data_IF_714394392017
#
_entry.id   IF_714394392017
#
_cell.length_a   1.000
_cell.length_b   1.000
_cell.length_c   1.000
_cell.angle_alpha   90.00
_cell.angle_beta   90.00
_cell.angle_gamma   90.00
#
_symmetry.space_group_name_H-M   'P 1'
#
loop_
_entity.id
_entity.type
_entity.pdbx_description
1 polymer ?
#
# COMPACT_ATOMS: atom_id res chain seq x y z
N UNK A 1 18.85 -11.01 2.81
CA UNK A 1 18.35 -10.88 3.48
C UNK A 1 18.23 -12.63 4.20
N UNK A 2 18.24 -12.88 5.24
CA UNK A 2 17.67 -14.16 5.27
C UNK A 2 16.56 -15.26 5.42
N UNK A 3 15.87 -16.07 4.68
CA UNK A 3 15.08 -16.64 4.53
C UNK A 3 14.35 -17.11 5.42
N UNK A 4 15.01 -17.67 6.52
CA UNK A 4 14.63 -17.81 7.37
C UNK A 4 13.99 -16.65 8.10
N UNK A 5 13.94 -15.25 7.95
CA UNK A 5 13.60 -13.84 8.54
C UNK A 5 12.32 -14.31 7.35
N UNK A 6 12.07 -14.04 6.64
CA UNK A 6 10.68 -13.81 5.78
C UNK A 6 9.66 -14.89 5.88
N UNK A 7 10.26 -16.39 5.98
CA UNK A 7 9.35 -17.18 6.86
C UNK A 7 8.83 -16.89 8.56
N UNK A 8 9.10 -16.47 9.11
CA UNK A 8 8.94 -15.77 10.51
C UNK A 8 7.96 -14.51 10.36
N UNK A 9 8.37 -13.78 9.34
CA UNK A 9 7.21 -13.00 9.32
C UNK A 9 6.05 -12.68 8.46
N UNK A 10 5.76 -14.22 7.85
CA UNK A 10 4.93 -14.95 7.12
C UNK A 10 4.04 -15.71 8.22
N UNK A 11 4.59 -16.04 9.10
CA UNK A 11 4.15 -17.31 9.91
C UNK A 11 2.99 -15.77 10.87
N UNK A 12 4.04 -14.97 11.58
CA UNK A 12 3.37 -13.77 12.46
C UNK A 12 2.22 -13.30 11.66
N UNK A 13 2.16 -12.66 10.55
CA UNK A 13 1.31 -12.20 9.80
C UNK A 13 0.17 -13.43 9.60
N UNK A 14 0.27 -14.51 9.19
CA UNK A 14 -0.65 -15.27 8.92
C UNK A 14 -1.48 -15.72 10.62
N UNK A 15 -0.82 -15.79 11.31
CA UNK A 15 -1.33 -15.83 12.43
C UNK A 15 -2.16 -14.85 13.68
N UNK A 16 -1.63 -13.42 13.03
CA UNK A 16 -2.53 -12.32 13.26
C UNK A 16 -3.56 -11.92 12.30
N UNK A 17 -3.30 -11.97 11.24
CA UNK A 17 -4.51 -12.29 10.46
C UNK A 17 -6.01 -13.05 10.79
N UNK A 18 -5.29 -14.54 11.25
CA UNK A 18 -6.43 -15.54 11.62
C UNK A 18 -7.13 -15.09 12.91
N UNK A 19 -6.34 -14.67 13.92
CA UNK A 19 -6.89 -13.87 15.20
C UNK A 19 -7.74 -12.55 15.03
N UNK A 20 -7.56 -11.79 13.88
CA UNK A 20 -8.49 -10.97 13.01
C UNK A 20 -9.75 -11.59 12.62
N UNK A 21 -9.51 -12.45 11.88
CA UNK A 21 -10.79 -13.47 11.06
C UNK A 21 -11.63 -14.31 12.29
N UNK A 22 -11.37 -14.76 13.44
CA UNK A 22 -11.55 -15.41 14.81
C UNK A 22 -12.46 -14.57 15.17
N UNK A 23 -11.89 -13.39 15.32
CA UNK A 23 -12.41 -12.39 15.98
C UNK A 23 -13.69 -11.65 15.33
N UNK A 24 -13.73 -11.43 14.08
CA UNK A 24 -15.04 -11.13 13.37
C UNK A 24 -16.24 -12.33 13.28
N UNK A 25 -15.80 -13.27 13.27
CA UNK A 25 -16.60 -14.67 13.45
C UNK A 25 -17.15 -14.85 14.77
N UNK A 26 -16.75 -14.18 15.50
CA UNK A 26 -17.53 -14.14 16.87
C UNK A 26 -18.37 -12.95 17.33
N UNK A 27 -18.16 -11.71 16.61
CA UNK A 27 -19.52 -11.02 16.25
C UNK A 27 -20.60 -10.97 16.43
N UNK A 28 -21.32 -10.46 17.42
CA UNK A 28 -22.60 -11.19 17.47
C UNK A 28 -23.68 -10.03 16.37
N UNK A 29 -23.23 -9.10 15.86
CA UNK A 29 -23.79 -8.08 15.04
C UNK A 29 -23.54 -8.42 13.51
N UNK A 30 -23.13 -9.87 12.98
CA UNK A 30 -23.30 -10.09 11.44
C UNK A 30 -24.70 -10.63 11.33
N UNK A 31 -25.23 -10.34 9.80
CA UNK A 31 -26.29 -10.66 9.78
C UNK A 31 -26.58 -12.26 9.89
N UNK A 32 -27.44 -12.78 9.51
CA UNK A 32 -27.53 -14.18 9.22
C UNK A 32 -27.43 -14.30 7.89
N UNK A 33 -26.35 -15.37 7.35
CA UNK A 33 -26.20 -15.96 5.88
C UNK A 33 -24.80 -15.37 5.59
N UNK A 34 -24.41 -14.43 6.48
CA UNK A 34 -23.04 -13.58 6.39
C UNK A 34 -21.93 -14.03 7.21
N UNK A 35 -21.82 -15.18 8.07
CA UNK A 35 -21.03 -15.35 8.50
C UNK A 35 -20.16 -16.07 7.71
N UNK A 36 -18.66 -15.34 7.75
CA UNK A 36 -17.34 -15.92 7.53
C UNK A 36 -16.84 -16.48 8.22
N UNK A 37 -16.61 -17.75 7.45
CA UNK A 37 -16.04 -18.56 8.01
C UNK A 37 -14.09 -18.69 7.32
N UNK A 38 -13.05 -18.37 8.24
CA UNK A 38 -12.14 -18.39 7.97
C UNK A 38 -11.21 -19.28 7.01
N UNK A 39 -10.50 -19.07 6.01
CA UNK A 39 -10.28 -20.21 5.04
C UNK A 39 -9.38 -21.11 5.97
N UNK A 40 -9.59 -22.29 5.42
CA UNK A 40 -8.28 -23.15 6.42
C UNK A 40 -6.77 -22.84 5.59
N UNK A 41 -6.98 -22.62 4.43
CA UNK A 41 -5.55 -22.26 3.76
C UNK A 41 -5.69 -21.26 3.02
N UNK A 42 -4.67 -20.21 3.59
CA UNK A 42 -4.28 -18.73 2.72
C UNK A 42 -2.94 -18.41 2.34
N UNK A 43 -2.86 -17.89 1.23
CA UNK A 43 -1.76 -16.90 0.68
C UNK A 43 -0.91 -16.12 1.56
N UNK A 44 0.54 -15.93 1.55
CA UNK A 44 1.09 -15.05 2.59
C UNK A 44 2.00 -14.32 1.45
N UNK A 45 1.91 -13.34 1.47
CA UNK A 45 2.89 -12.66 0.31
C UNK A 45 3.87 -11.46 1.62
N UNK A 46 5.24 -11.82 1.47
CA UNK A 46 6.10 -11.29 1.90
C UNK A 46 7.15 -10.52 1.12
N UNK A 47 6.96 -9.11 0.47
CA UNK A 47 7.41 -8.82 -0.86
C UNK A 47 7.30 -9.67 -2.16
N UNK A 48 8.51 -10.62 -2.62
CA UNK A 48 8.65 -11.40 -3.27
C UNK A 48 8.20 -12.86 -3.43
N UNK A 49 8.29 -13.36 -1.77
CA UNK A 49 7.80 -14.53 -1.46
C UNK A 49 6.53 -14.24 -1.04
N UNK A 50 5.88 -15.45 -1.57
CA UNK A 50 4.69 -16.35 -1.46
C UNK A 50 4.53 -17.45 -1.07
N UNK A 51 3.99 -17.87 0.18
CA UNK A 51 3.68 -18.67 1.06
C UNK A 51 2.39 -19.61 0.92
N UNK A 52 2.26 -20.51 1.40
CA UNK A 52 0.63 -21.15 1.72
C UNK A 52 0.69 -21.57 3.17
N UNK A 53 -0.07 -20.67 3.86
CA UNK A 53 -0.36 -20.91 5.20
C UNK A 53 -1.46 -21.73 5.72
N UNK A 54 -1.77 -22.48 6.61
CA UNK A 54 -2.84 -22.84 7.27
C UNK A 54 -2.66 -23.32 9.21
N UNK A 55 -3.66 -22.99 9.48
CA UNK A 55 -3.58 -23.18 11.02
C UNK A 55 -3.05 -24.15 11.54
N UNK A 56 -2.02 -24.51 12.39
CA UNK A 56 -1.91 -26.15 13.00
C UNK A 56 -2.08 -25.71 14.46
N UNK A 57 -2.18 -27.12 15.46
CA UNK A 57 -2.37 -27.20 16.67
C UNK A 57 -1.35 -26.48 17.58
N UNK A 58 -0.16 -26.55 17.07
CA UNK A 58 1.05 -25.83 17.64
C UNK A 58 1.65 -24.60 17.13
N UNK A 59 0.93 -24.08 16.19
CA UNK A 59 1.30 -22.76 15.30
C UNK A 59 0.66 -22.67 13.77
N UNK A 60 1.68 -22.50 12.94
CA UNK A 60 1.36 -22.17 11.72
C UNK A 60 2.11 -23.38 11.03
N UNK A 61 1.52 -24.16 10.10
CA UNK A 61 1.91 -24.82 8.57
C UNK A 61 2.03 -24.22 7.45
N UNK A 62 3.58 -23.77 7.25
CA UNK A 62 3.98 -22.72 6.37
C UNK A 62 4.38 -23.55 5.25
N UNK A 63 4.34 -24.14 3.91
CA UNK A 63 4.24 -24.54 2.71
C UNK A 63 4.85 -26.31 2.94
N UNK A 64 3.75 -26.33 4.18
CA UNK A 64 3.53 -28.28 4.39
C UNK A 64 4.44 -28.10 5.86
N UNK A 65 5.06 -27.01 6.53
CA UNK A 65 6.37 -27.54 7.59
C UNK A 65 5.63 -26.59 8.86
N UNK A 66 5.42 -27.38 9.70
CA UNK A 66 4.60 -26.84 11.18
C UNK A 66 5.65 -26.31 11.48
N UNK A 67 5.00 -24.73 11.80
CA UNK A 67 6.04 -23.74 12.78
C UNK A 67 5.74 -23.65 14.49
N UNK A 68 6.25 -23.81 14.87
CA UNK A 68 5.68 -23.38 16.50
C UNK A 68 5.72 -21.74 16.83
N UNK A 69 4.35 -21.43 17.21
CA UNK A 69 3.56 -19.83 17.44
C UNK A 69 3.48 -19.68 18.55
N UNK A 70 4.07 -19.12 19.36
CA UNK A 70 3.51 -18.30 20.76
C UNK A 70 3.81 -16.99 20.97
N UNK A 71 2.18 -16.41 21.58
CA UNK A 71 2.57 -15.16 21.48
C UNK A 71 0.53 -14.90 22.06
N UNK A 72 0.95 -13.65 22.86
CA UNK A 72 -0.27 -13.13 23.57
C UNK A 72 -0.93 -12.01 22.59
N UNK A 73 -0.11 -11.38 21.51
CA UNK A 73 -0.94 -10.25 21.05
C UNK A 73 -2.39 -10.24 20.24
N UNK A 74 -3.13 -9.56 20.50
CA UNK A 74 -4.50 -9.06 20.18
C UNK A 74 -4.51 -8.32 19.23
N UNK A 75 -5.63 -8.61 18.20
CA UNK A 75 -5.78 -7.29 17.43
C UNK A 75 -6.25 -5.83 18.24
N UNK A 76 -5.32 -5.29 17.78
CA UNK A 76 -4.80 -3.87 18.43
C UNK A 76 -3.64 -3.48 18.67
N UNK A 77 -3.12 -4.38 19.28
CA UNK A 77 -1.73 -4.13 19.80
C UNK A 77 -0.45 -3.76 18.89
N UNK A 78 -0.21 -2.82 18.95
CA UNK A 78 1.27 -1.98 18.20
C UNK A 78 2.42 -2.45 18.22
N UNK A 79 2.55 -3.75 18.92
CA UNK A 79 3.31 -4.74 19.29
C UNK A 79 3.19 -6.23 19.21
N UNK A 80 3.80 -6.52 18.74
CA UNK A 80 3.93 -8.43 18.67
C UNK A 80 4.76 -8.97 19.65
N UNK A 81 4.71 -9.13 20.52
CA UNK A 81 5.68 -9.77 21.09
C UNK A 81 5.52 -11.93 21.12
N UNK A 82 6.71 -12.88 20.89
CA UNK A 82 6.12 -13.92 20.90
C UNK A 82 7.19 -14.84 20.71
N UNK A 83 6.62 -15.97 20.64
CA UNK A 83 8.14 -16.95 19.75
C UNK A 83 7.88 -17.76 18.70
N UNK A 84 8.95 -17.69 17.85
CA UNK A 84 8.85 -18.46 17.10
C UNK A 84 9.65 -19.73 16.41
N UNK A 85 9.23 -20.95 16.49
CA UNK A 85 10.13 -22.18 16.85
C UNK A 85 11.23 -22.28 18.21
N UNK A 86 10.85 -21.33 19.70
CA UNK A 86 11.75 -21.08 20.47
C UNK A 86 12.64 -20.06 20.72
N UNK A 87 12.06 -19.21 19.23
CA UNK A 87 13.14 -18.33 19.20
C UNK A 87 12.22 -16.86 19.34
N UNK A 88 12.74 -16.15 20.74
CA UNK A 88 11.81 -14.51 20.86
C UNK A 88 11.88 -13.74 19.25
N UNK A 89 10.79 -13.43 19.04
CA UNK A 89 10.76 -12.08 18.23
C UNK A 89 9.98 -10.94 18.87
N UNK A 90 10.16 -9.68 18.55
CA UNK A 90 9.31 -8.48 19.12
C UNK A 90 9.71 -7.73 17.70
N UNK A 91 8.58 -6.92 16.97
CA UNK A 91 8.01 -6.36 16.14
C UNK A 91 6.95 -5.36 16.45
N UNK A 92 7.21 -4.34 15.68
CA UNK A 92 6.31 -3.02 15.55
C UNK A 92 5.39 -3.61 14.74
N UNK A 93 3.69 -3.37 14.91
CA UNK A 93 2.71 -3.68 14.23
C UNK A 93 2.25 -2.57 13.70
N UNK A 94 1.88 -2.51 12.11
CA UNK A 94 1.00 -1.39 11.81
C UNK A 94 0.45 -1.97 10.71
N UNK A 95 -1.13 -1.32 10.85
CA UNK A 95 -1.95 -1.68 10.29
C UNK A 95 -1.95 -1.70 8.57
N UNK A 96 -2.10 -2.69 7.65
CA UNK A 96 -1.95 -1.93 5.94
C UNK A 96 -3.63 -2.72 5.46
N UNK A 97 -4.12 -2.37 4.50
CA UNK A 97 -5.02 -2.72 3.58
C UNK A 97 -5.27 -4.04 3.63
N UNK A 98 -4.43 -4.87 3.38
CA UNK A 98 -4.03 -6.23 2.77
C UNK A 98 -3.80 -7.33 3.95
N UNK A 99 -3.30 -6.58 5.08
CA UNK A 99 -2.28 -7.52 6.51
C UNK A 99 -1.39 -6.52 7.34
N UNK A 100 -0.61 -6.36 7.18
CA UNK A 100 0.45 -5.72 8.07
C UNK A 100 1.66 -5.55 7.79
N UNK A 101 2.40 -4.25 7.96
CA UNK A 101 3.28 -3.60 8.12
C UNK A 101 4.29 -4.41 9.63
N UNK A 102 5.60 -5.45 9.51
CA UNK A 102 5.93 -5.65 10.41
C UNK A 102 7.19 -5.00 10.92
N UNK A 103 7.63 -4.31 11.40
CA UNK A 103 8.72 -3.43 11.82
C UNK A 103 9.95 -4.11 12.67
N UNK A 104 11.16 -4.18 12.87
CA UNK A 104 11.92 -4.99 13.72
C UNK A 104 13.29 -4.65 13.10
N UNK A 105 14.57 -4.55 14.22
CA UNK A 105 15.15 -4.90 13.72
C UNK A 105 16.20 -3.47 12.60
N UNK A 106 15.37 -2.46 12.54
CA UNK A 106 15.18 -1.65 11.37
C UNK A 106 14.82 -2.17 9.98
N UNK A 107 14.32 -3.06 10.20
CA UNK A 107 13.78 -3.37 8.36
C UNK A 107 12.11 -3.33 8.82
N UNK A 108 11.55 -2.68 7.94
CA UNK A 108 10.13 -3.06 8.15
C UNK A 108 9.70 -3.44 6.49
N UNK A 109 8.68 -4.41 7.04
CA UNK A 109 7.83 -5.47 5.98
C UNK A 109 6.65 -5.68 5.72
N UNK A 110 5.86 -5.05 4.13
CA UNK A 110 4.85 -5.80 4.86
C UNK A 110 4.35 -7.05 4.17
N UNK A 111 3.13 -7.79 4.88
CA UNK A 111 3.10 -8.83 5.28
C UNK A 111 1.64 -9.22 4.93
N UNK A 112 1.26 -9.65 3.22
CA UNK A 112 -0.32 -9.64 2.65
C UNK A 112 -0.92 -10.72 3.23
N UNK A 113 -1.83 -11.15 3.55
CA UNK A 113 -2.75 -12.34 3.59
C UNK A 113 -3.64 -12.02 2.49
N UNK A 114 -4.07 -13.15 2.02
CA UNK A 114 -5.18 -13.52 1.09
C UNK A 114 -5.39 -14.55 1.02
N UNK A 115 -6.81 -14.94 0.34
CA UNK A 115 -7.73 -16.37 0.04
C UNK A 115 -6.64 -16.87 -1.40
N UNK A 116 -6.09 -17.90 -1.16
CA UNK A 116 -5.49 -18.73 -2.48
C UNK A 116 -5.94 -18.26 -3.71
N UNK A 117 -7.17 -18.39 -3.80
CA UNK A 117 -7.71 -17.76 -5.28
C UNK A 117 -7.74 -16.04 -5.74
N UNK A 118 -7.75 -15.51 -4.91
CA UNK A 118 -7.35 -13.94 -4.74
C UNK A 118 -5.69 -14.24 -5.35
N UNK A 119 -5.06 -14.45 -4.61
CA UNK A 119 -3.88 -14.64 -4.67
C UNK A 119 -3.26 -14.94 -6.48
N UNK A 120 -4.25 -15.89 -6.89
CA UNK A 120 -3.78 -16.72 -8.34
C UNK A 120 -4.12 -15.78 -8.99
N UNK A 121 -5.04 -15.00 -8.94
CA UNK A 121 -5.57 -13.91 -9.81
C UNK A 121 -4.89 -12.30 -9.81
N UNK A 122 -4.28 -12.53 -8.82
CA UNK A 122 -2.89 -11.06 -8.50
C UNK A 122 -2.13 -11.33 -9.95
N UNK A 123 -1.85 -12.46 -10.28
CA UNK A 123 -0.86 -12.41 -11.45
C UNK A 123 -1.39 -11.79 -13.07
N UNK A 124 -2.46 -11.26 -13.11
CA UNK A 124 -3.17 -11.36 -14.17
C UNK A 124 -4.01 -9.65 -13.41
N UNK A 125 -3.48 -8.95 -12.52
CA UNK A 125 -3.83 -7.45 -12.35
C UNK A 125 -2.86 -6.93 -12.99
N UNK A 126 -2.83 -5.64 -13.61
CA UNK A 126 -2.07 -4.93 -14.31
C UNK A 126 -1.17 -4.03 -13.40
N UNK A 127 0.31 -4.22 -13.11
CA UNK A 127 1.21 -2.86 -12.58
C UNK A 127 0.24 -1.88 -12.29
N UNK A 128 -0.19 -1.52 -11.10
CA UNK A 128 -0.39 0.05 -10.98
C UNK A 128 0.99 1.18 -11.56
N UNK A 129 0.34 1.37 -12.19
CA UNK A 129 1.16 2.73 -13.04
C UNK A 129 0.83 3.85 -12.21
N UNK A 130 1.13 3.93 -11.42
CA UNK A 130 1.17 5.12 -10.24
C UNK A 130 1.42 6.63 -11.20
N UNK A 131 0.20 6.67 -11.51
CA UNK A 131 0.01 8.37 -12.71
C UNK A 131 0.28 9.46 -12.40
N UNK A 132 0.84 9.60 -11.24
CA UNK A 132 2.07 10.76 -11.01
C UNK A 132 3.06 10.56 -12.38
N UNK A 133 2.85 10.76 -13.02
CA UNK A 133 4.16 11.16 -13.93
C UNK A 133 5.12 12.24 -13.74
N UNK A 134 6.15 11.79 -12.65
CA UNK A 134 7.03 12.87 -12.37
C UNK A 134 7.55 14.06 -13.33
N UNK A 135 7.34 13.53 -14.32
CA UNK A 135 7.65 14.04 -15.32
C UNK A 135 7.31 15.14 -16.15
N UNK A 136 5.28 14.92 -15.80
CA UNK A 136 4.47 16.13 -16.24
C UNK A 136 3.34 16.18 -15.57
N UNK A 137 2.88 17.87 -15.66
CA UNK A 137 2.07 18.43 -14.72
C UNK A 137 0.88 18.34 -15.53
N UNK A 138 0.22 17.71 -14.91
CA UNK A 138 -1.99 17.30 -15.62
C UNK A 138 -2.22 18.36 -15.19
N UNK A 139 -3.48 18.39 -15.78
CA UNK A 139 -4.74 19.43 -15.10
C UNK A 139 -5.59 18.74 -14.25
N UNK A 140 -5.91 18.83 -12.93
CA UNK A 140 -6.42 17.76 -12.25
C UNK A 140 -8.11 18.22 -12.21
N UNK A 141 -8.63 18.98 -12.92
CA UNK A 141 -10.09 19.41 -13.07
C UNK A 141 -10.33 20.24 -14.40
N UNK A 142 -11.27 20.29 -15.01
CA UNK A 142 -11.64 20.74 -16.21
C UNK A 142 -11.83 22.39 -15.85
N UNK A 143 -11.18 23.12 -16.35
CA UNK A 143 -10.94 24.74 -16.22
C UNK A 143 -10.40 25.73 -17.44
N UNK A 144 -10.37 26.48 -17.28
CA UNK A 144 -9.63 27.24 -18.14
C UNK A 144 -8.58 28.17 -17.53
N UNK A 145 -7.06 28.07 -18.24
CA UNK A 145 -5.72 28.55 -17.88
C UNK A 145 -5.83 30.18 -17.61
N UNK A 146 -5.59 30.49 -16.43
CA UNK A 146 -5.63 31.97 -15.89
C UNK A 146 -4.74 32.86 -16.57
N UNK A 147 -3.51 32.22 -16.19
CA UNK A 147 -2.25 32.49 -16.35
C UNK A 147 -0.83 31.08 -15.94
N UNK A 148 0.50 31.26 -16.80
CA UNK A 148 1.31 30.19 -16.22
C UNK A 148 2.88 31.12 -16.19
N UNK A 149 2.97 30.61 -14.67
CA UNK A 149 3.98 31.40 -14.19
C UNK A 149 5.52 31.04 -14.61
N UNK A 150 5.64 30.17 -15.48
CA UNK A 150 7.17 29.88 -15.75
C UNK A 150 7.17 29.14 -17.16
N UNK A 151 8.90 29.69 -18.00
CA UNK A 151 9.25 29.03 -19.10
C UNK A 151 9.61 27.97 -19.25
N UNK A 152 10.07 27.68 -20.39
CA UNK A 152 10.71 26.30 -21.22
C UNK A 152 12.09 26.81 -20.81
N UNK A 153 12.52 25.82 -19.98
CA UNK A 153 14.66 25.77 -19.67
C UNK A 153 14.54 26.18 -17.70
N UNK A 154 13.48 26.75 -17.55
CA UNK A 154 13.45 27.65 -16.08
C UNK A 154 13.83 26.12 -15.03
N UNK A 155 14.55 26.15 -13.89
CA UNK A 155 14.34 25.60 -12.91
C UNK A 155 13.30 26.11 -12.28
N UNK A 156 12.90 25.13 -11.28
CA UNK A 156 11.51 25.53 -10.07
C UNK A 156 11.50 24.93 -9.20
N UNK A 157 11.90 25.18 -7.61
CA UNK A 157 11.65 24.54 -6.56
C UNK A 157 10.56 24.22 -6.21
N UNK A 158 10.21 22.83 -5.45
CA UNK A 158 9.64 22.88 -4.42
C UNK A 158 8.44 24.06 -3.95
N UNK A 159 7.32 23.48 -4.21
CA UNK A 159 6.90 24.67 -3.92
C UNK A 159 6.08 25.59 -4.65
N UNK A 160 6.70 25.95 -5.50
CA UNK A 160 6.32 27.30 -6.69
C UNK A 160 5.29 27.47 -7.37
N UNK A 161 4.44 28.52 -7.75
CA UNK A 161 4.16 28.52 -8.63
C UNK A 161 4.28 28.38 -9.81
N UNK A 162 3.19 27.31 -10.90
CA UNK A 162 3.60 26.55 -11.92
C UNK A 162 2.86 27.32 -13.16
N UNK A 163 1.23 27.27 -12.85
CA UNK A 163 0.10 27.70 -13.63
C UNK A 163 -0.92 28.01 -12.60
N UNK A 164 -1.88 28.42 -12.72
CA UNK A 164 -2.87 29.00 -12.07
C UNK A 164 -4.62 28.47 -12.88
N UNK A 165 -5.58 28.00 -13.07
CA UNK A 165 -6.46 27.64 -13.50
C UNK A 165 -7.71 27.82 -12.49
N UNK A 166 -8.60 28.52 -13.67
CA UNK A 166 -9.65 28.78 -12.55
C UNK A 166 -10.83 27.70 -13.32
N UNK A 167 -11.31 27.03 -12.23
CA UNK A 167 -11.98 26.09 -12.28
C UNK A 167 -13.43 26.16 -11.32
N UNK A 168 -14.65 26.04 -11.63
CA UNK A 168 -15.73 26.10 -10.92
C UNK A 168 -15.85 27.74 -10.14
N UNK A 169 -15.50 28.83 -10.80
CA UNK A 169 -15.44 29.83 -10.27
C UNK A 169 -13.93 30.10 -9.33
N UNK A 170 -13.18 28.94 -9.48
CA UNK A 170 -12.25 29.25 -8.24
C UNK A 170 -11.03 29.13 -9.21
N UNK A 171 -9.99 29.78 -8.46
CA UNK A 171 -8.72 29.73 -9.18
C UNK A 171 -7.77 28.70 -8.17
N UNK A 172 -7.26 27.61 -8.56
CA UNK A 172 -6.52 27.00 -7.99
C UNK A 172 -5.09 27.39 -9.00
N UNK A 173 -3.93 27.44 -7.56
CA UNK A 173 -2.57 27.74 -8.31
C UNK A 173 -1.78 26.08 -8.52
N UNK A 174 -1.68 25.73 -9.13
CA UNK A 174 -0.86 24.37 -9.34
C UNK A 174 0.94 24.73 -9.00
N UNK A 175 1.36 23.85 -8.16
CA UNK A 175 2.71 24.24 -7.62
C UNK A 175 3.86 23.51 -7.71
N UNK A 176 4.89 23.33 -7.64
CA UNK A 176 6.04 21.97 -8.35
C UNK A 176 5.48 21.24 -7.22
N UNK A 177 5.97 19.88 -7.05
CA UNK A 177 6.04 19.33 -5.56
C UNK A 177 7.16 18.83 -5.52
N UNK A 178 8.23 18.87 -6.22
CA UNK A 178 9.67 18.88 -5.85
C UNK A 178 10.52 19.64 -7.13
N UNK A 179 11.94 19.98 -6.85
CA UNK A 179 13.20 20.64 -7.63
C UNK A 179 12.88 19.91 -8.66
N UNK A 180 12.43 20.60 -10.13
CA UNK A 180 12.61 19.99 -11.23
C UNK A 180 13.00 21.17 -12.03
N UNK A 181 13.38 21.15 -13.59
CA UNK A 181 13.16 22.29 -14.72
C UNK A 181 11.99 22.03 -15.37
N UNK A 182 11.65 22.61 -15.89
CA UNK A 182 10.47 22.69 -17.28
C UNK A 182 11.29 22.99 -18.53
N UNK A 183 10.84 21.68 -19.13
CA UNK A 183 11.16 21.19 -20.59
C UNK A 183 10.32 22.43 -21.33
N UNK A 184 9.28 21.81 -21.30
CA UNK A 184 8.37 22.25 -22.47
C UNK A 184 6.41 23.08 -21.47
N UNK A 185 6.47 24.28 -21.54
CA UNK A 185 5.24 24.75 -21.81
C UNK A 185 3.60 24.22 -22.58
N UNK A 186 2.84 23.65 -22.42
CA UNK A 186 2.02 23.21 -23.67
C UNK A 186 0.80 23.62 -23.53
N UNK A 187 0.36 24.70 -22.25
CA UNK A 187 -0.77 25.45 -22.46
C UNK A 187 -0.25 26.98 -22.66
N UNK A 188 -1.33 27.61 -22.97
CA UNK A 188 -1.07 29.04 -22.96
C UNK A 188 -2.83 29.91 -21.91
N UNK A 189 -2.44 31.06 -21.45
CA UNK A 189 -3.58 31.77 -20.84
C UNK A 189 -4.90 32.23 -21.70
N UNK A 190 -5.67 31.27 -21.24
CA UNK A 190 -7.13 31.48 -22.08
C UNK A 190 -7.22 29.91 -22.57
N UNK A 191 -6.46 29.12 -22.32
CA UNK A 191 -7.09 27.41 -22.91
C UNK A 191 -7.79 26.80 -21.83
N UNK A 192 -9.16 26.63 -22.95
CA UNK A 192 -9.40 25.46 -21.87
C UNK A 192 -8.92 24.22 -21.78
N UNK A 193 -9.15 23.53 -20.71
CA UNK A 193 -8.26 21.95 -20.27
C UNK A 193 -9.13 21.05 -19.72
N UNK A 194 -9.41 19.97 -20.14
CA UNK A 194 -9.64 18.72 -19.56
C UNK A 194 -9.15 18.21 -18.57
N UNK A 195 -9.74 17.17 -17.68
CA UNK A 195 -8.92 16.68 -16.95
C UNK A 195 -8.02 15.68 -17.19
N UNK A 196 -6.19 15.65 -16.94
CA UNK A 196 -5.30 15.06 -17.22
C UNK A 196 -4.62 15.30 -18.37
N UNK A 197 -5.16 16.99 -19.05
CA UNK A 197 -4.29 17.18 -20.20
C UNK A 197 -3.06 17.90 -19.46
N UNK A 198 -1.63 17.28 -20.61
CA UNK A 198 -0.84 17.89 -19.87
C UNK A 198 -0.60 19.56 -19.94
N UNK A 199 0.07 19.96 -19.34
CA UNK A 199 -0.08 21.55 -19.29
C UNK A 199 1.63 21.85 -19.48
N UNK A 200 2.78 21.14 -18.52
CA UNK A 200 3.77 20.92 -18.83
C UNK A 200 4.93 19.84 -18.80
N UNK A 201 5.56 19.87 -19.16
CA UNK A 201 6.70 18.54 -19.49
C UNK A 201 7.87 18.89 -18.06
N UNK A 202 7.96 18.72 -17.88
CA UNK A 202 9.97 18.45 -17.07
C UNK A 202 10.50 17.49 -17.34
N UNK A 203 12.25 17.71 -17.17
CA UNK A 203 12.90 17.06 -17.46
C UNK A 203 13.60 15.83 -15.83
#
# INVERSE_FOLDING_TARGET
MDGKRIETLAVIGFAMSHLQQMRATESSQVLPGHQHTPDMQQAVQVDDYVFTASRSETGVVLNGVDIALESDWLPGDLFFRGTVNGELVCLTVDRHSEGFVLTGRGVAKTVSVRRLAAQEVMAYMPEKIDGSSDKELLCPMPGVVVSVAVEAGQSVKAGEALAVVEAMKMENILRAEKDVTVKKVLCAAGDKLAVDDVMIEFD
#
